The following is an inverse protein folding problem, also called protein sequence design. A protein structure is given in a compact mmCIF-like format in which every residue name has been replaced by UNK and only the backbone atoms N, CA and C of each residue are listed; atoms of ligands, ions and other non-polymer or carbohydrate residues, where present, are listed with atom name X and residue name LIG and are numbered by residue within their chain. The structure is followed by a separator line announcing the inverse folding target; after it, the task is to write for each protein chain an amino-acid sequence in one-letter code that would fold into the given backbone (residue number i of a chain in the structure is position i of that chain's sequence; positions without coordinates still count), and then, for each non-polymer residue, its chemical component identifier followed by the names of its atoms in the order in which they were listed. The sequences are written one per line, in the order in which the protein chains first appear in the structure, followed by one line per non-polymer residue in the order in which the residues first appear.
data_IF_797711105229
#
_entry.id   IF_797711105229
#
_cell.length_a   1.000
_cell.length_b   1.000
_cell.length_c   1.000
_cell.angle_alpha   90.00
_cell.angle_beta   90.00
_cell.angle_gamma   90.00
#
_symmetry.space_group_name_H-M   'P 1'
#
loop_
_entity.id
_entity.type
_entity.pdbx_description
1 polymer ?
#
# COMPACT_ATOMS: atom_id res chain seq x y z
N UNK A 1 4.61 -9.41 -2.06
CA UNK A 1 5.28 -9.13 -1.23
C UNK A 1 5.75 -7.46 -1.09
N UNK A 2 6.04 -7.26 -2.94
CA UNK A 2 6.69 -5.84 -3.09
C UNK A 2 5.23 -4.46 -3.19
N UNK A 3 4.26 -5.47 -3.17
CA UNK A 3 3.02 -4.33 -3.82
C UNK A 3 2.94 -3.77 -2.79
N UNK A 4 2.45 -4.41 -1.13
CA UNK A 4 2.06 -3.80 -0.09
C UNK A 4 3.10 -2.60 0.07
N UNK A 5 4.52 -3.16 0.12
CA UNK A 5 5.63 -1.92 0.98
C UNK A 5 5.66 -0.73 -0.01
N UNK A 6 4.95 -0.63 -1.09
CA UNK A 6 5.26 0.09 -2.61
C UNK A 6 3.40 0.84 -2.09
N UNK A 7 2.41 0.19 -1.78
CA UNK A 7 1.52 1.25 -0.89
C UNK A 7 1.65 2.10 0.13
N UNK A 8 1.85 1.14 1.08
CA UNK A 8 2.36 2.19 2.33
C UNK A 8 3.08 3.06 2.26
N UNK A 9 4.48 3.08 1.31
CA UNK A 9 5.35 3.66 0.90
C UNK A 9 4.72 4.92 0.02
N UNK A 10 3.85 4.95 -0.66
CA UNK A 10 3.27 5.93 -1.55
C UNK A 10 2.94 6.73 -0.83
N UNK A 11 1.63 6.09 -0.18
CA UNK A 11 0.85 6.60 0.81
C UNK A 11 1.76 7.63 2.12
N UNK A 12 2.64 7.14 2.36
CA UNK A 12 3.42 7.82 2.81
C UNK A 12 4.08 9.07 2.37
N UNK A 13 4.27 9.19 1.15
CA UNK A 13 4.93 10.62 0.69
C UNK A 13 3.88 11.29 -0.01
N UNK A 14 2.46 10.55 -0.64
CA UNK A 14 1.33 11.88 -0.36
C UNK A 14 0.94 12.52 0.61
N UNK A 15 1.59 11.92 1.77
CA UNK A 15 1.05 12.21 3.46
C UNK A 15 1.64 13.39 3.44
N UNK A 16 3.16 13.43 3.22
CA UNK A 16 4.47 14.56 3.06
C UNK A 16 4.03 15.53 2.16
N UNK A 17 3.43 15.66 1.22
CA UNK A 17 3.78 16.58 -0.23
C UNK A 17 4.34 16.01 -0.82
N UNK A 18 5.27 14.97 -0.95
CA UNK A 18 6.34 14.48 -1.48
C UNK A 18 5.92 13.76 -2.92
N UNK A 19 5.65 14.51 -3.90
CA UNK A 19 5.07 14.17 -4.98
C UNK A 19 5.46 13.20 -6.17
N UNK A 20 6.71 14.33 -6.35
CA UNK A 20 7.89 13.46 -7.30
C UNK A 20 8.02 11.93 -6.58
N UNK A 21 8.18 11.69 -5.18
CA UNK A 21 8.82 10.28 -4.69
C UNK A 21 7.55 9.44 -5.23
N UNK A 22 6.40 9.98 -4.53
CA UNK A 22 4.91 9.25 -4.97
C UNK A 22 4.59 9.00 -6.31
N UNK A 23 5.52 9.85 -7.39
CA UNK A 23 4.41 9.44 -8.94
C UNK A 23 5.81 8.16 -9.29
N UNK A 24 6.85 8.43 -8.50
CA UNK A 24 8.07 6.83 -8.85
C UNK A 24 7.26 5.65 -8.76
N UNK A 25 6.59 5.70 -6.87
CA UNK A 25 5.97 4.31 -7.00
C UNK A 25 5.00 4.29 -7.79
N UNK A 26 4.07 5.15 -8.23
CA UNK A 26 2.99 4.98 -9.24
C UNK A 26 3.55 4.17 -10.49
N UNK A 27 4.70 4.91 -10.83
CA UNK A 27 5.08 4.17 -12.13
C UNK A 27 5.76 3.29 -12.07
N UNK A 28 6.29 2.55 -10.87
CA UNK A 28 7.21 1.38 -10.12
C UNK A 28 5.31 -0.03 -10.07
N UNK A 29 4.65 0.92 -9.95
CA UNK A 29 2.99 -0.28 -9.63
C UNK A 29 2.08 -0.23 -11.29
N UNK A 30 2.91 0.37 -12.38
CA UNK A 30 1.90 0.52 -13.26
C UNK A 30 1.59 -1.00 -14.41
N UNK A 31 2.86 -1.85 -14.22
CA UNK A 31 2.03 -3.01 -14.22
C UNK A 31 1.77 -3.85 -13.29
N UNK A 32 1.49 -3.49 -12.28
CA UNK A 32 0.76 -4.00 -11.05
C UNK A 32 -1.14 -4.42 -11.80
N UNK A 33 -1.51 -5.39 -11.34
CA UNK A 33 -2.81 -5.79 -11.64
C UNK A 33 -3.78 -4.90 -11.03
N UNK A 34 -4.87 -4.30 -11.25
CA UNK A 34 -5.60 -3.49 -10.44
C UNK A 34 -6.41 -4.35 -8.97
N UNK A 35 -6.60 -5.69 -9.46
CA UNK A 35 -7.33 -6.52 -8.35
C UNK A 35 -6.18 -6.90 -7.23
N UNK A 36 -5.49 -7.13 -8.23
CA UNK A 36 -4.14 -7.13 -6.86
C UNK A 36 -3.59 -5.88 -5.94
N UNK A 37 -3.65 -4.93 -6.41
CA UNK A 37 -3.70 -3.86 -5.93
C UNK A 37 -5.21 -3.23 -4.58
N UNK A 38 -6.24 -4.03 -4.99
CA UNK A 38 -7.13 -3.98 -4.30
C UNK A 38 -7.07 -4.84 -3.24
N UNK A 39 -6.59 -5.82 -3.41
CA UNK A 39 -6.85 -7.42 -2.27
C UNK A 39 -6.02 -6.61 -1.53
N UNK A 40 -4.49 -6.28 -1.98
CA UNK A 40 -3.47 -5.93 -1.16
C UNK A 40 -3.55 -4.28 -0.23
N UNK A 41 -4.66 -3.25 -0.34
CA UNK A 41 -5.26 -2.53 0.04
C UNK A 41 -6.09 -3.02 1.23
N UNK A 42 -7.14 -3.75 0.65
CA UNK A 42 -7.79 -4.50 1.97
C UNK A 42 -7.45 -5.34 2.89
N UNK A 43 -6.27 -6.13 2.97
CA UNK A 43 -5.39 -6.41 3.86
C UNK A 43 -4.73 -5.90 4.60
N UNK A 44 -4.25 -4.73 3.86
CA UNK A 44 -3.21 -3.46 5.09
C UNK A 44 -4.94 -2.84 5.50
N UNK A 45 -5.93 -2.56 5.50
CA UNK A 45 -6.75 -1.85 6.31
C UNK A 45 -7.35 -2.54 7.38
N UNK A 46 -7.54 -3.67 7.09
CA UNK A 46 -7.98 -4.55 7.80
C UNK A 46 -7.11 -5.12 9.02
N UNK A 47 -5.71 -4.99 8.56
CA UNK A 47 -4.58 -5.61 9.55
C UNK A 47 -4.95 -4.38 10.78
N UNK A 48 -5.27 -5.33 12.30
CA UNK A 48 -5.75 -4.59 13.17
C UNK A 48 -4.43 -4.54 13.99
N UNK A 49 -3.00 -5.48 13.79
CA UNK A 49 -2.20 -5.49 14.52
C UNK A 49 -0.66 -6.14 13.26
N UNK A 50 0.35 -5.60 13.66
CA UNK A 50 1.08 -6.14 12.70
C UNK A 50 1.45 -7.39 12.96
N UNK A 51 1.21 -8.44 12.26
CA UNK A 51 1.47 -9.90 12.65
C UNK A 51 2.65 -10.56 11.95
N UNK A 52 4.03 -10.55 12.40
CA UNK A 52 5.04 -11.65 11.50
C UNK A 52 4.74 -12.69 12.13
N UNK A 53 3.88 -13.63 11.07
CA UNK A 53 3.95 -14.87 11.92
C UNK A 53 5.41 -15.83 11.03
N UNK A 54 6.03 -16.31 11.74
CA UNK A 54 7.51 -16.92 11.34
C UNK A 54 7.22 -18.39 11.42
N UNK A 55 6.19 -19.27 10.35
CA UNK A 55 5.80 -20.21 10.04
C UNK A 55 5.88 -20.51 8.50
N UNK A 56 6.02 -21.38 7.95
CA UNK A 56 6.05 -22.23 6.79
C UNK A 56 5.45 -21.41 5.38
N UNK A 57 4.15 -21.01 5.98
CA UNK A 57 3.36 -20.25 4.54
C UNK A 57 3.65 -18.67 4.60
N UNK A 58 4.92 -17.87 4.95
CA UNK A 58 5.38 -17.05 4.13
C UNK A 58 4.23 -15.79 4.08
N UNK A 59 3.04 -15.18 5.04
CA UNK A 59 2.02 -14.09 5.71
C UNK A 59 2.36 -13.64 6.33
N UNK A 60 2.68 -12.34 5.25
CA UNK A 60 2.68 -10.56 5.87
C UNK A 60 1.45 -10.13 5.85
N UNK A 61 1.22 -9.96 7.08
CA UNK A 61 0.29 -8.70 7.80
C UNK A 61 1.05 -7.35 7.99
N UNK A 62 0.81 -6.63 7.22
CA UNK A 62 1.56 -5.48 7.81
C UNK A 62 0.42 -4.19 8.05
N UNK A 63 0.62 -3.86 9.37
CA UNK A 63 -0.35 -2.85 10.30
C UNK A 63 0.15 -1.82 9.88
N UNK A 64 -1.17 -0.70 9.03
CA UNK A 64 -1.54 0.34 9.13
C UNK A 64 -2.01 0.99 10.09
N UNK A 65 -1.40 2.19 10.65
CA UNK A 65 -1.45 3.07 11.92
C UNK A 65 -2.74 3.93 11.41
N UNK A 66 -4.18 4.05 12.22
CA UNK A 66 -5.22 4.79 11.54
C UNK A 66 -5.26 6.22 10.88
N UNK A 67 -4.33 6.95 11.60
CA UNK A 67 -3.69 8.15 10.54
C UNK A 67 -3.43 8.58 9.35
N UNK A 68 -2.60 7.39 9.19
CA UNK A 68 -1.74 6.56 7.76
C UNK A 68 -2.93 6.00 6.82
N UNK A 69 -4.06 5.84 7.04
CA UNK A 69 -5.27 4.84 5.92
C UNK A 69 -6.06 5.87 5.39
N UNK A 70 -5.97 6.94 5.68
CA UNK A 70 -6.93 7.91 4.50
C UNK A 70 -5.55 8.62 3.20
N UNK A 71 -4.69 8.69 3.49
CA UNK A 71 -3.39 8.85 2.69
C UNK A 71 -2.94 7.48 2.15
N UNK A 72 -3.25 6.58 2.14
CA UNK A 72 -3.19 5.25 1.90
C UNK A 72 -4.16 5.25 0.79
N UNK A 73 -5.37 5.23 1.25
CA UNK A 73 -6.86 5.59 0.31
C UNK A 73 -6.78 6.20 -0.76
N UNK A 74 -6.53 7.26 -0.80
CA UNK A 74 -5.90 8.25 -1.70
C UNK A 74 -5.33 8.26 -2.77
N UNK A 75 -4.37 7.63 -2.19
CA UNK A 75 -2.90 6.99 -3.13
C UNK A 75 -3.21 5.55 -4.13
N UNK A 76 -3.82 4.76 -3.44
CA UNK A 76 -4.93 3.58 -4.29
C UNK A 76 -5.78 4.06 -4.82
N UNK A 77 -6.46 4.98 -4.64
CA UNK A 77 -7.43 5.34 -5.38
C UNK A 77 -6.89 6.24 -7.54
N UNK A 78 -5.58 6.85 -6.74
CA UNK A 78 -5.13 7.34 -8.13
C UNK A 78 -4.21 6.81 -8.67
N UNK A 79 -4.07 5.35 -8.37
CA UNK A 79 -3.59 4.27 -9.63
C UNK A 79 -4.97 3.43 -10.34
N UNK A 80 -6.18 3.96 -9.82
CA UNK A 80 -7.06 3.20 -11.13
C UNK A 80 -7.60 4.53 -12.18
N UNK A 81 -6.79 6.02 -12.19
CA UNK A 81 -7.04 6.73 -13.39
C UNK A 81 -5.60 6.62 -14.16
N UNK A 82 -5.30 5.61 -14.62
CA UNK A 82 -4.25 5.44 -15.80
C UNK A 82 -5.46 5.34 -17.04
#
# INVERSE_FOLDING_TARGET
MAVKAKLILGGFFVANKLDAEAELVRRNLDDVDAMEVERAEAELLAADRSFFEVTDRQLNLEFVPPERREPLRRFCASLHHG
#
